data_IF_616485433900
#
_entry.id   IF_616485433900
#
_cell.length_a   1.000
_cell.length_b   1.000
_cell.length_c   1.000
_cell.angle_alpha   90.00
_cell.angle_beta   90.00
_cell.angle_gamma   90.00
#
_symmetry.space_group_name_H-M   'P 1'
#
loop_
_entity.id
_entity.type
_entity.pdbx_description
1 polymer ?
#
# COMPACT_ATOMS: atom_id res chain seq x y z
N UNK A 1 -8.19 10.32 -35.23
CA UNK A 1 -8.02 9.19 -34.66
C UNK A 1 -9.13 8.55 -34.19
N UNK A 2 -10.17 7.55 -34.50
CA UNK A 2 -11.26 7.38 -33.47
C UNK A 2 -10.79 6.84 -32.32
N UNK A 3 -11.84 7.23 -31.39
CA UNK A 3 -11.54 6.92 -29.48
C UNK A 3 -11.46 5.09 -29.47
N UNK A 4 -9.94 5.11 -29.01
CA UNK A 4 -10.10 3.53 -28.53
C UNK A 4 -10.96 2.95 -28.05
N UNK A 5 -11.64 3.72 -26.94
CA UNK A 5 -12.85 3.48 -26.11
C UNK A 5 -14.38 3.13 -26.95
N UNK A 6 -14.51 3.48 -28.16
CA UNK A 6 -15.70 3.52 -28.89
C UNK A 6 -16.15 1.92 -29.34
N UNK A 7 -15.31 1.25 -28.87
CA UNK A 7 -16.01 -0.13 -28.84
C UNK A 7 -16.68 -1.35 -28.13
N UNK A 8 -16.66 -0.07 -26.86
CA UNK A 8 -17.11 -0.77 -25.36
C UNK A 8 -18.90 -0.36 -25.02
N UNK A 9 -19.05 0.61 -25.98
CA UNK A 9 -20.32 0.37 -26.03
C UNK A 9 -21.23 -0.37 -27.06
N UNK A 10 -20.96 -1.25 -27.81
CA UNK A 10 -20.87 -1.90 -28.79
C UNK A 10 -20.75 -3.46 -28.45
N UNK A 11 -19.89 -3.87 -27.84
CA UNK A 11 -20.04 -5.23 -27.39
C UNK A 11 -19.55 -5.31 -26.17
N UNK A 12 -20.50 -6.32 -25.57
CA UNK A 12 -20.75 -7.06 -24.38
C UNK A 12 -19.82 -7.94 -24.33
N UNK A 13 -18.57 -8.36 -23.65
CA UNK A 13 -18.17 -9.40 -23.32
C UNK A 13 -18.54 -10.66 -22.21
N UNK A 14 -19.13 -9.35 -21.08
CA UNK A 14 -19.65 -10.38 -20.03
C UNK A 14 -20.88 -10.63 -20.21
N UNK A 15 -21.18 -11.97 -21.14
CA UNK A 15 -23.28 -12.22 -21.26
C UNK A 15 -23.16 -12.64 -20.31
N UNK A 16 -22.32 -13.66 -19.01
CA UNK A 16 -23.40 -14.22 -18.15
C UNK A 16 -23.53 -12.94 -16.96
N UNK A 17 -22.85 -11.84 -16.82
CA UNK A 17 -23.58 -10.69 -15.82
C UNK A 17 -22.80 -10.83 -14.95
N UNK A 18 -21.67 -11.35 -14.88
CA UNK A 18 -20.46 -11.65 -14.09
C UNK A 18 -19.81 -10.24 -12.77
N UNK A 19 -19.98 -10.07 -11.80
CA UNK A 19 -19.51 -8.51 -11.23
C UNK A 19 -18.44 -8.44 -12.08
N UNK A 20 -18.53 -6.95 -12.29
CA UNK A 20 -17.18 -5.85 -12.93
C UNK A 20 -15.85 -5.66 -12.46
N UNK A 21 -16.18 -5.53 -11.26
CA UNK A 21 -15.08 -5.99 -10.13
C UNK A 21 -15.43 -7.01 -9.04
N UNK A 22 -13.90 -7.80 -8.65
CA UNK A 22 -14.09 -9.20 -8.09
C UNK A 22 -12.34 -9.15 -7.52
N UNK A 23 -12.21 -9.07 -5.91
CA UNK A 23 -11.14 -9.42 -5.15
C UNK A 23 -10.89 -10.51 -4.91
N UNK A 24 -9.44 -10.97 -4.93
CA UNK A 24 -8.94 -12.08 -5.34
C UNK A 24 -7.76 -12.05 -4.26
N UNK A 25 -7.95 -13.22 -3.05
CA UNK A 25 -7.04 -12.70 -1.79
C UNK A 25 -6.35 -14.60 -1.87
N UNK A 26 -5.22 -14.65 -1.69
CA UNK A 26 -4.65 -15.96 -1.83
C UNK A 26 -3.33 -16.01 -0.99
N UNK A 27 -3.40 -17.09 0.03
CA UNK A 27 -2.15 -17.36 0.61
C UNK A 27 -1.28 -17.45 0.28
N UNK A 28 -0.04 -17.03 0.18
CA UNK A 28 1.73 -17.49 0.06
C UNK A 28 2.17 -18.59 0.45
N UNK A 29 2.34 -19.87 -0.60
CA UNK A 29 2.97 -21.13 -0.05
C UNK A 29 4.04 -20.83 1.09
N UNK A 30 3.89 -21.77 2.06
CA UNK A 30 4.74 -21.35 2.96
C UNK A 30 6.62 -22.30 2.79
N UNK A 31 7.80 -21.93 2.78
CA UNK A 31 9.03 -22.33 2.52
C UNK A 31 8.91 -24.30 2.07
N UNK A 32 8.02 -24.57 2.70
CA UNK A 32 7.64 -26.52 2.99
C UNK A 32 6.86 -27.00 1.54
N UNK A 33 6.04 -25.77 1.40
CA UNK A 33 4.98 -26.08 -0.02
C UNK A 33 5.21 -26.04 -1.15
N UNK A 34 4.92 -26.74 -2.15
CA UNK A 34 4.90 -26.25 -3.60
C UNK A 34 4.45 -25.05 -4.00
N UNK A 35 4.76 -24.38 -5.23
CA UNK A 35 4.31 -23.66 -5.83
C UNK A 35 2.83 -23.15 -5.95
N UNK A 36 2.53 -21.98 -5.59
CA UNK A 36 0.72 -22.31 -6.23
C UNK A 36 0.80 -21.67 -7.39
N UNK A 37 0.05 -22.35 -8.41
CA UNK A 37 -0.38 -21.52 -9.61
C UNK A 37 -1.82 -21.45 -9.65
N UNK A 38 -2.01 -19.85 -9.72
CA UNK A 38 -3.50 -19.48 -10.44
C UNK A 38 -3.56 -18.98 -11.34
N UNK A 39 -4.73 -19.83 -11.84
CA UNK A 39 -5.25 -19.69 -13.23
C UNK A 39 -6.57 -18.14 -13.26
N UNK A 40 -6.65 -17.60 -13.75
CA UNK A 40 -7.79 -16.33 -13.32
C UNK A 40 -8.06 -15.97 -14.75
N UNK A 41 -9.76 -16.11 -14.87
CA UNK A 41 -10.50 -16.19 -16.10
C UNK A 41 -10.15 -14.95 -16.61
N UNK A 42 -10.04 -14.67 -18.17
CA UNK A 42 -10.28 -13.30 -19.56
C UNK A 42 -11.17 -13.63 -20.00
N UNK A 43 -11.65 -14.67 -20.43
CA UNK A 43 -12.83 -14.80 -21.40
C UNK A 43 -14.28 -14.71 -20.95
N UNK A 44 -14.50 -14.35 -19.92
CA UNK A 44 -16.31 -14.34 -18.92
C UNK A 44 -17.34 -15.63 -19.29
N UNK A 45 -16.59 -16.40 -19.40
CA UNK A 45 -17.01 -17.76 -20.05
C UNK A 45 -17.03 -19.28 -18.81
N UNK A 46 -16.11 -18.88 -18.05
CA UNK A 46 -15.77 -19.85 -17.04
C UNK A 46 -17.21 -19.88 -15.67
N UNK A 47 -17.16 -21.32 -15.65
CA UNK A 47 -18.30 -21.94 -14.66
C UNK A 47 -17.66 -21.13 -13.22
N UNK A 48 -16.44 -21.32 -13.05
CA UNK A 48 -15.94 -20.85 -11.95
C UNK A 48 -15.37 -19.49 -12.05
N UNK A 49 -16.11 -18.26 -12.65
CA UNK A 49 -15.16 -17.03 -12.14
C UNK A 49 -15.68 -16.72 -10.95
N UNK A 50 -14.28 -15.83 -10.32
CA UNK A 50 -13.36 -15.15 -11.43
C UNK A 50 -11.92 -16.22 -11.97
N UNK A 51 -11.77 -17.80 -11.31
CA UNK A 51 -10.94 -18.45 -11.68
C UNK A 51 -11.03 -19.25 -13.11
N UNK A 52 -10.10 -19.53 -13.93
CA UNK A 52 -9.96 -20.47 -14.79
C UNK A 52 -10.40 -22.01 -15.26
N UNK A 53 -11.62 -22.31 -15.88
CA UNK A 53 -11.98 -24.10 -15.72
C UNK A 53 -11.51 -24.33 -16.93
N UNK A 54 -10.73 -23.92 -17.83
CA UNK A 54 -10.19 -24.06 -19.18
C UNK A 54 -11.48 -24.00 -20.34
N UNK A 55 -12.18 -23.30 -19.82
CA UNK A 55 -13.74 -23.09 -21.14
C UNK A 55 -12.76 -22.04 -22.28
N UNK A 56 -12.04 -21.24 -22.03
CA UNK A 56 -11.30 -20.93 -22.78
C UNK A 56 -10.74 -21.47 -24.30
N UNK A 57 -10.12 -22.92 -24.15
CA UNK A 57 -10.06 -23.41 -25.46
C UNK A 57 -10.81 -23.89 -26.38
N UNK A 58 -12.26 -23.54 -25.70
CA UNK A 58 -13.20 -23.66 -27.09
C UNK A 58 -13.36 -22.30 -28.02
N UNK A 59 -13.26 -21.35 -27.19
CA UNK A 59 -12.80 -20.17 -28.28
C UNK A 59 -11.50 -20.30 -29.16
N UNK A 60 -10.49 -20.69 -28.48
CA UNK A 60 -9.16 -21.05 -28.85
C UNK A 60 -9.15 -21.92 -30.23
N UNK A 61 -10.00 -22.80 -30.24
CA UNK A 61 -10.97 -23.78 -31.24
C UNK A 61 -11.43 -23.08 -32.32
N UNK A 62 -12.47 -22.28 -32.39
CA UNK A 62 -12.61 -21.06 -32.68
C UNK A 62 -12.19 -20.07 -33.42
N UNK A 63 -10.80 -20.07 -33.57
CA UNK A 63 -10.15 -19.04 -33.78
C UNK A 63 -9.77 -17.84 -33.17
N UNK A 64 -10.67 -17.47 -31.47
CA UNK A 64 -9.89 -16.32 -31.36
C UNK A 64 -8.79 -16.97 -30.10
N UNK A 65 -7.99 -16.07 -29.51
CA UNK A 65 -6.58 -15.67 -28.99
C UNK A 65 -6.98 -15.31 -27.68
N UNK A 66 -7.68 -15.89 -26.73
CA UNK A 66 -7.96 -15.35 -25.51
C UNK A 66 -7.39 -16.74 -24.53
N UNK A 67 -7.21 -15.84 -23.30
CA UNK A 67 -6.15 -17.19 -22.78
C UNK A 67 -6.42 -16.65 -21.05
N UNK A 68 -5.99 -17.51 -19.89
CA UNK A 68 -6.26 -17.05 -18.80
C UNK A 68 -5.11 -16.34 -18.61
N UNK A 69 -4.92 -15.34 -17.03
CA UNK A 69 -3.62 -14.79 -16.53
C UNK A 69 -3.28 -15.96 -15.41
N UNK A 70 -2.17 -16.06 -15.79
CA UNK A 70 -1.28 -17.33 -14.78
C UNK A 70 -0.80 -16.58 -13.57
N UNK A 71 -1.06 -16.60 -12.58
CA UNK A 71 0.15 -16.12 -11.54
C UNK A 71 0.77 -17.02 -10.60
N UNK A 72 2.13 -17.16 -10.67
CA UNK A 72 2.66 -18.22 -9.82
C UNK A 72 3.18 -17.61 -8.70
N UNK A 73 2.64 -18.20 -7.48
CA UNK A 73 2.66 -17.87 -6.26
C UNK A 73 3.68 -18.45 -5.81
N UNK A 74 5.49 -18.05 -5.48
CA UNK A 74 6.59 -18.78 -4.87
C UNK A 74 6.72 -18.31 -3.64
N UNK A 75 7.07 -19.47 -2.70
CA UNK A 75 7.76 -18.88 -1.57
C UNK A 75 8.70 -18.20 -1.38
N UNK A 76 9.17 -17.13 -1.10
CA UNK A 76 10.29 -16.41 -0.85
C UNK A 76 11.56 -16.97 -0.17
N UNK A 77 12.71 -18.14 -0.55
CA UNK A 77 13.69 -18.78 0.06
C UNK A 77 14.59 -17.86 0.73
N UNK A 78 14.43 -17.55 1.64
CA UNK A 78 15.82 -16.58 2.16
C UNK A 78 16.87 -17.26 2.08
N UNK A 79 18.03 -16.94 1.05
CA UNK A 79 19.26 -17.28 1.67
C UNK A 79 19.71 -17.49 3.03
N UNK A 80 20.60 -18.35 2.97
CA UNK A 80 21.08 -19.17 4.47
C UNK A 80 22.35 -17.43 5.14
N UNK A 81 22.47 -16.86 3.76
CA UNK A 81 23.45 -15.26 4.82
C UNK A 81 22.20 -14.30 4.60
N UNK A 82 20.93 -14.13 4.06
CA UNK A 82 19.84 -13.28 4.53
C UNK A 82 19.20 -14.41 6.20
N UNK A 83 19.10 -15.08 5.90
CA UNK A 83 19.16 -15.67 7.42
C UNK A 83 19.22 -15.46 9.06
N UNK A 84 20.73 -14.96 8.66
CA UNK A 84 21.57 -15.24 9.34
C UNK A 84 21.78 -13.49 9.67
N UNK A 85 21.49 -12.72 8.47
CA UNK A 85 21.46 -11.28 8.37
C UNK A 85 20.42 -10.75 9.42
N UNK A 86 19.15 -11.45 9.08
CA UNK A 86 17.99 -10.89 9.85
C UNK A 86 17.97 -11.40 11.01
N UNK A 87 18.54 -12.99 11.70
CA UNK A 87 18.88 -12.88 12.86
C UNK A 87 19.48 -12.08 13.69
N UNK A 88 21.11 -11.87 13.21
CA UNK A 88 22.20 -10.71 13.61
C UNK A 88 21.16 -9.52 13.86
N UNK A 89 20.34 -8.73 13.42
CA UNK A 89 19.72 -7.91 13.25
C UNK A 89 18.50 -7.68 14.40
N UNK A 90 17.85 -9.01 14.55
CA UNK A 90 17.07 -9.34 15.42
C UNK A 90 17.42 -9.13 16.80
N UNK A 91 18.76 -9.78 17.12
CA UNK A 91 19.67 -9.35 18.26
C UNK A 91 20.19 -8.25 18.77
N UNK A 92 20.44 -7.61 17.99
CA UNK A 92 21.25 -5.85 18.45
C UNK A 92 19.67 -5.37 18.57
N UNK A 93 18.75 -5.24 17.94
CA UNK A 93 17.66 -4.28 18.39
C UNK A 93 17.30 -4.92 19.75
N UNK A 94 17.18 -6.45 20.23
CA UNK A 94 17.01 -6.76 21.84
C UNK A 94 17.59 -6.30 22.14
N UNK A 95 19.11 -6.55 22.11
CA UNK A 95 20.29 -6.06 23.16
C UNK A 95 20.04 -4.46 23.99
N UNK A 96 19.53 -3.58 22.47
CA UNK A 96 19.28 -2.24 22.19
C UNK A 96 18.10 -1.52 23.25
N UNK A 97 16.94 -2.86 23.35
CA UNK A 97 16.05 -2.45 24.13
C UNK A 97 16.12 -2.75 25.53
N UNK A 98 16.95 -3.77 25.86
CA UNK A 98 17.16 -4.18 27.08
C UNK A 98 18.22 -3.73 27.57
N UNK A 99 19.19 -2.90 27.42
CA UNK A 99 19.95 -1.84 27.82
C UNK A 99 19.12 -0.42 28.35
N UNK A 100 17.98 -0.34 27.55
CA UNK A 100 17.40 1.33 27.68
C UNK A 100 16.52 0.87 28.69
N UNK A 101 16.06 -0.39 28.89
CA UNK A 101 15.51 -1.02 30.54
C UNK A 101 16.11 -1.05 31.49
N UNK A 102 16.96 -1.34 30.96
CA UNK A 102 18.05 -1.15 32.74
C UNK A 102 18.63 0.17 32.85
N UNK A 103 18.69 1.02 31.82
CA UNK A 103 18.97 2.49 32.15
C UNK A 103 17.63 3.08 32.77
N UNK A 104 16.62 2.91 31.99
CA UNK A 104 15.11 3.62 33.06
C UNK A 104 15.42 2.91 34.34
N UNK A 105 15.53 1.74 34.33
CA UNK A 105 15.84 0.90 35.78
C UNK A 105 16.66 1.89 36.97
N UNK A 106 17.52 2.45 36.68
CA UNK A 106 18.99 3.19 37.28
C UNK A 106 18.62 4.99 37.37
N UNK A 107 17.61 4.96 36.04
CA UNK A 107 17.11 6.76 36.30
C UNK A 107 15.66 6.80 36.94
N UNK A 108 15.23 5.89 37.41
CA UNK A 108 13.64 5.97 38.02
C UNK A 108 13.92 6.18 39.50
N UNK A 109 14.49 7.53 40.07
CA UNK A 109 14.27 8.88 41.39
C UNK A 109 13.86 10.04 41.02
N UNK A 110 12.42 10.16 40.01
CA UNK A 110 12.05 10.82 40.37
C UNK A 110 10.87 10.98 39.65
N UNK A 111 9.73 11.05 40.77
CA UNK A 111 8.53 10.98 40.98
C UNK A 111 8.08 12.14 40.05
N UNK A 112 7.08 11.90 39.09
CA UNK A 112 6.12 12.60 38.76
C UNK A 112 4.65 12.05 38.14
N UNK A 113 3.73 12.05 38.98
CA UNK A 113 3.08 11.59 38.37
C UNK A 113 1.78 12.40 37.31
N UNK A 114 1.40 11.46 36.00
CA UNK A 114 -0.07 11.82 35.77
C UNK A 114 -0.83 11.03 34.79
N UNK A 115 -1.67 10.84 34.77
CA UNK A 115 -2.27 9.62 34.21
C UNK A 115 -2.75 9.02 33.13
N UNK A 116 -2.91 7.60 32.80
CA UNK A 116 -2.54 7.22 31.40
C UNK A 116 -3.70 7.79 30.47
N UNK A 117 -3.89 7.98 29.28
CA UNK A 117 -4.38 7.71 28.07
C UNK A 117 -3.97 6.59 26.67
N UNK A 118 -4.86 6.14 26.78
CA UNK A 118 -5.19 4.87 25.71
C UNK A 118 -4.80 5.66 24.18
N UNK A 119 -4.34 5.51 23.49
CA UNK A 119 -4.50 4.53 21.74
C UNK A 119 -3.21 4.73 20.91
N UNK A 120 -3.79 3.32 20.27
CA UNK A 120 -2.54 3.06 19.59
C UNK A 120 -2.46 4.19 17.90
N UNK A 121 -0.87 4.53 18.21
CA UNK A 121 0.10 4.22 16.90
C UNK A 121 -1.12 4.79 15.53
N UNK A 122 -0.04 6.03 14.25
CA UNK A 122 1.34 5.32 13.89
C UNK A 122 2.41 6.27 13.44
N UNK A 123 3.70 6.21 13.42
CA UNK A 123 4.70 6.39 12.40
C UNK A 123 4.94 8.05 12.43
N UNK A 124 6.05 7.97 13.41
CA UNK A 124 7.04 9.23 13.33
C UNK A 124 8.58 9.03 12.62
N UNK A 125 8.37 9.75 11.53
CA UNK A 125 9.17 10.85 10.64
C UNK A 125 10.73 10.30 11.31
N UNK A 126 11.63 9.52 10.51
CA UNK A 126 13.16 10.35 10.48
C UNK A 126 13.12 11.50 9.76
N UNK A 127 13.93 12.72 10.37
CA UNK A 127 14.43 13.73 10.79
C UNK A 127 13.90 14.71 11.15
N UNK A 128 14.11 15.05 13.02
CA UNK A 128 14.08 16.11 13.35
C UNK A 128 15.43 16.80 13.77
N UNK A 129 15.91 17.83 12.85
CA UNK A 129 17.07 18.43 13.07
C UNK A 129 16.29 19.60 12.12
N UNK A 130 15.32 20.33 11.83
CA UNK A 130 14.93 21.61 10.79
C UNK A 130 13.72 22.12 11.13
N UNK A 131 13.03 21.97 12.63
CA UNK A 131 12.03 22.23 12.80
C UNK A 131 11.75 23.54 13.65
N UNK A 132 12.45 24.22 13.61
CA UNK A 132 11.73 25.53 14.70
C UNK A 132 12.54 26.63 13.66
N UNK A 133 12.98 26.66 12.02
CA UNK A 133 12.70 27.77 11.60
C UNK A 133 11.65 28.06 10.41
N UNK A 134 10.68 27.24 10.07
CA UNK A 134 9.56 27.30 9.18
C UNK A 134 8.52 28.26 10.10
N UNK A 135 8.12 28.17 11.04
CA UNK A 135 6.89 28.62 11.78
C UNK A 135 6.93 30.12 11.88
N UNK A 136 8.05 31.38 11.87
CA UNK A 136 7.99 32.20 11.38
C UNK A 136 7.76 32.59 9.86
N UNK A 137 8.06 31.86 8.65
CA UNK A 137 7.68 32.40 7.54
C UNK A 137 6.71 32.10 6.99
N UNK A 138 6.25 31.16 7.44
CA UNK A 138 4.47 31.20 7.26
C UNK A 138 3.52 32.22 7.66
N UNK A 139 3.93 32.73 8.83
CA UNK A 139 3.01 33.64 9.59
C UNK A 139 3.29 35.24 8.76
N UNK A 140 4.19 35.64 8.38
CA UNK A 140 4.88 36.59 8.02
C UNK A 140 4.07 36.53 6.24
N UNK A 141 3.85 35.58 5.57
CA UNK A 141 3.81 35.61 4.51
C UNK A 141 1.99 35.69 4.33
N UNK A 142 1.12 35.38 5.64
CA UNK A 142 -0.32 35.33 5.65
C UNK A 142 -0.58 37.15 5.45
N UNK A 143 -0.31 37.67 6.77
CA UNK A 143 -0.02 39.14 6.78
C UNK A 143 0.30 40.15 5.75
N UNK A 144 1.16 39.97 5.15
CA UNK A 144 1.18 40.39 3.71
C UNK A 144 0.95 40.19 2.74
N UNK A 145 -0.34 38.63 2.51
CA UNK A 145 -1.10 38.69 1.69
C UNK A 145 -2.86 39.56 1.86
N UNK A 146 -3.05 39.66 3.25
CA UNK A 146 -4.27 40.08 3.74
C UNK A 146 -4.26 41.76 3.87
N UNK A 147 -3.09 42.45 3.64
CA UNK A 147 -2.35 43.93 3.69
C UNK A 147 -2.35 44.27 2.68
N UNK A 148 -2.44 43.24 0.91
CA UNK A 148 -2.69 43.60 -0.06
C UNK A 148 -3.72 43.19 -0.53
N UNK A 149 -4.63 42.55 -0.20
CA UNK A 149 -6.17 42.42 -0.62
C UNK A 149 -6.55 43.50 0.11
N UNK A 150 -6.62 44.47 1.01
CA UNK A 150 -7.22 45.43 1.79
C UNK A 150 -6.27 46.72 0.60
N UNK A 151 -5.25 46.89 0.12
CA UNK A 151 -4.87 47.80 -0.71
C UNK A 151 -6.05 47.66 -2.30
N UNK A 152 -5.81 46.02 -2.73
CA UNK A 152 -6.59 46.29 -3.68
C UNK A 152 -8.38 46.95 -4.00
N UNK A 153 -9.11 46.35 -2.88
CA UNK A 153 -10.28 46.65 -2.84
C UNK A 153 -10.32 48.20 -2.37
N UNK A 154 -9.42 48.88 -2.25
CA UNK A 154 -9.71 50.48 -2.04
C UNK A 154 -9.74 51.12 -3.76
N UNK A 155 -8.22 50.84 -4.00
CA UNK A 155 -7.85 51.13 -5.54
C UNK A 155 -9.19 50.76 -6.76
N UNK A 156 -9.88 49.51 -6.36
CA UNK A 156 -11.04 49.35 -7.50
C UNK A 156 -12.50 49.43 -7.13
N UNK A 157 -12.50 50.53 -6.27
CA UNK A 157 -13.79 51.21 -5.70
C UNK A 157 -13.33 52.62 -5.56
N UNK A 158 -12.09 53.23 -6.12
CA UNK A 158 -11.90 54.84 -6.58
C UNK A 158 -12.38 55.05 -7.68
#
# INVERSE_FOLDING_TARGET
MKDPLEYLDKINFNTNRFPQYTHLMESCPSEHEKEKVIRICRCWQSAKFPYCDDTHKVFIENGDNVGPYVAKLVSYKLSDEEKLKKQKYNEKYIKINNTLTSNKNSAVNMKFGYKPLVNYKPCLINKFKKSIFLSFVVLSSVLLYEKKEKLISIYSAS
#
